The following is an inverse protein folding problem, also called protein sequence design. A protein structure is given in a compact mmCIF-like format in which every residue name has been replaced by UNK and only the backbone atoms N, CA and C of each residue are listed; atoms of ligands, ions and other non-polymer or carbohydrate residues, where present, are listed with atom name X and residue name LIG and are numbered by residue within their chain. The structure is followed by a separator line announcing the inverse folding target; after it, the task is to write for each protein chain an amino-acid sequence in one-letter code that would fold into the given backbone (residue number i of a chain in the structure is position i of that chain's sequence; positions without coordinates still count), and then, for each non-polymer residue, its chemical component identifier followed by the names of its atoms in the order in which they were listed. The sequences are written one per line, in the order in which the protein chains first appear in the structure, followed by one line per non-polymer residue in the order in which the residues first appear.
data_IF_829390575799
#
_entry.id   IF_829390575799
#
_cell.length_a   1.000
_cell.length_b   1.000
_cell.length_c   1.000
_cell.angle_alpha   90.00
_cell.angle_beta   90.00
_cell.angle_gamma   90.00
#
_symmetry.space_group_name_H-M   'P 1'
#
loop_
_entity.id
_entity.type
_entity.pdbx_description
1 polymer ?
#
# COMPACT_ATOMS: atom_id res chain seq x y z
N UNK A 1 8.54 4.88 17.44
CA UNK A 1 7.17 4.84 16.90
C UNK A 1 7.28 3.42 17.01
N UNK A 2 5.16 2.78 17.61
CA UNK A 2 4.95 1.66 17.71
C UNK A 2 4.69 1.17 16.16
N UNK A 3 5.32 -0.61 15.83
CA UNK A 3 5.00 -1.04 14.60
C UNK A 3 3.81 -0.73 13.86
N UNK A 4 2.70 -0.69 14.86
CA UNK A 4 1.42 -0.61 14.12
C UNK A 4 1.43 1.12 13.87
N UNK A 5 1.94 1.91 14.07
CA UNK A 5 1.78 3.03 13.15
C UNK A 5 2.53 3.19 12.54
N UNK A 6 3.79 2.35 12.02
CA UNK A 6 4.43 2.30 10.84
C UNK A 6 3.63 1.64 9.70
N UNK A 7 3.12 0.63 9.82
CA UNK A 7 2.25 -0.43 9.43
C UNK A 7 1.06 0.32 8.79
N UNK A 8 0.48 1.34 9.94
CA UNK A 8 -0.80 1.78 8.73
C UNK A 8 -0.11 3.19 7.94
N UNK A 9 0.75 4.02 8.23
CA UNK A 9 1.59 4.81 7.29
C UNK A 9 2.03 4.02 6.18
N UNK A 10 2.76 2.95 5.90
CA UNK A 10 2.61 2.24 5.07
C UNK A 10 1.84 1.69 4.29
N UNK A 11 0.72 1.40 5.08
CA UNK A 11 -0.51 1.48 4.36
C UNK A 11 -0.82 2.35 3.47
N UNK A 12 -1.44 3.73 4.57
CA UNK A 12 -1.53 4.76 3.93
C UNK A 12 -1.28 5.26 2.75
N UNK A 13 0.54 5.47 2.46
CA UNK A 13 1.15 5.38 1.47
C UNK A 13 1.10 4.91 0.02
N UNK A 14 1.01 3.27 0.55
CA UNK A 14 0.23 2.63 -0.82
C UNK A 14 -0.74 2.55 -1.11
N UNK A 15 -1.77 3.12 -0.77
CA UNK A 15 -3.00 3.05 -1.35
C UNK A 15 -2.74 4.49 -2.31
N UNK A 16 -2.26 5.77 -1.46
CA UNK A 16 -1.92 6.82 -2.43
C UNK A 16 -0.67 6.87 -3.37
N UNK A 17 -0.19 5.74 -3.30
CA UNK A 17 0.68 5.99 -4.82
C UNK A 17 0.32 4.54 -5.86
N UNK A 18 -0.77 4.00 -5.31
CA UNK A 18 -1.17 3.13 -6.27
C UNK A 18 -2.31 3.53 -7.25
N UNK A 19 -3.31 4.24 -5.67
CA UNK A 19 -4.12 5.89 -6.96
C UNK A 19 -3.65 6.42 -7.68
N UNK A 20 -2.35 7.22 -7.57
CA UNK A 20 -1.18 7.57 -8.75
C UNK A 20 -1.19 6.22 -9.89
N UNK A 21 -0.95 5.48 -9.50
CA UNK A 21 -0.49 4.75 -10.94
C UNK A 21 -1.79 4.45 -11.63
N UNK A 22 -2.99 4.56 -10.84
CA UNK A 22 -4.53 4.14 -11.82
C UNK A 22 -4.39 5.16 -12.92
N UNK A 23 -4.29 6.15 -11.72
CA UNK A 23 -4.88 7.93 -12.60
C UNK A 23 -3.99 7.81 -13.27
N UNK A 24 -2.23 7.22 -14.00
CA UNK A 24 -1.68 7.25 -15.14
C UNK A 24 -2.09 6.20 -15.99
N UNK A 25 -2.48 5.04 -15.82
CA UNK A 25 -2.96 3.73 -16.63
C UNK A 25 -4.21 4.22 -17.20
N UNK A 26 -4.75 5.74 -17.02
CA UNK A 26 -6.16 6.39 -17.96
C UNK A 26 -5.69 6.76 -19.11
N UNK A 27 -6.15 6.39 -20.05
CA UNK A 27 -5.50 7.04 -21.59
C UNK A 27 -6.60 8.16 -21.94
N UNK A 28 -5.67 9.45 -21.83
CA UNK A 28 -5.93 10.89 -21.82
C UNK A 28 -6.85 10.78 -23.68
N UNK A 29 -7.90 10.67 -23.67
CA UNK A 29 -8.30 11.17 -25.07
C UNK A 29 -8.27 12.58 -24.79
N UNK A 30 -7.75 13.38 -25.65
CA UNK A 30 -8.43 14.88 -26.48
C UNK A 30 -9.41 14.68 -27.38
N UNK A 31 -10.38 14.88 -27.01
CA UNK A 31 -11.63 15.41 -27.98
C UNK A 31 -10.82 16.02 -29.59
N UNK A 32 -9.94 16.74 -29.58
CA UNK A 32 -9.38 17.26 -30.35
C UNK A 32 -7.69 17.48 -30.59
N UNK A 33 -7.37 17.19 -32.12
CA UNK A 33 -6.00 16.46 -32.64
C UNK A 33 -5.16 17.90 -31.61
N UNK A 34 -5.39 19.00 -31.06
CA UNK A 34 -4.47 19.98 -30.46
C UNK A 34 -3.56 19.42 -28.76
N UNK A 35 -2.37 19.12 -29.33
CA UNK A 35 -1.91 18.41 -28.16
C UNK A 35 -2.15 19.37 -27.05
N UNK A 36 -2.90 19.13 -25.95
CA UNK A 36 -2.81 19.91 -24.79
C UNK A 36 -2.13 19.37 -24.05
N UNK A 37 -1.33 20.21 -23.28
CA UNK A 37 0.01 19.47 -22.57
C UNK A 37 -0.90 19.35 -20.96
N UNK A 38 -2.09 18.85 -20.80
CA UNK A 38 -2.50 19.11 -19.47
C UNK A 38 -2.69 17.81 -18.70
N UNK A 39 -1.85 16.78 -18.53
CA UNK A 39 -1.43 15.39 -18.07
C UNK A 39 -0.69 15.95 -16.48
N UNK A 40 -0.11 16.73 -16.54
CA UNK A 40 0.61 17.40 -15.26
C UNK A 40 0.05 17.69 -13.91
N UNK A 41 -1.43 18.20 -13.62
CA UNK A 41 -2.37 18.64 -12.53
C UNK A 41 -2.72 17.73 -11.36
N UNK A 42 -3.53 16.74 -12.06
CA UNK A 42 -3.45 15.84 -11.21
C UNK A 42 -3.07 14.33 -10.39
N UNK A 43 -1.97 14.11 -10.70
CA UNK A 43 -0.74 13.65 -10.94
C UNK A 43 0.18 13.95 -9.08
N UNK A 44 0.05 15.09 -8.73
CA UNK A 44 0.66 16.04 -8.25
C UNK A 44 0.37 16.62 -7.06
N UNK A 45 -1.81 16.41 -6.08
CA UNK A 45 -2.20 16.45 -5.30
C UNK A 45 -1.36 15.71 -4.15
N UNK A 46 -1.15 14.45 -4.48
CA UNK A 46 -0.69 13.29 -3.32
C UNK A 46 0.61 13.28 -3.18
N UNK A 47 1.67 13.48 -3.89
CA UNK A 47 2.78 13.83 -3.65
C UNK A 47 3.79 14.77 -2.58
N UNK A 48 3.34 15.36 -1.65
CA UNK A 48 3.71 16.30 -0.92
C UNK A 48 3.39 14.87 0.29
N UNK A 49 2.17 14.55 0.35
CA UNK A 49 1.96 13.75 1.82
C UNK A 49 2.27 12.50 1.49
N UNK A 50 2.73 11.59 0.35
CA UNK A 50 3.60 10.84 -0.05
C UNK A 50 4.75 10.73 0.54
N UNK A 51 6.07 12.02 0.31
CA UNK A 51 6.76 12.18 0.56
C UNK A 51 6.97 12.47 1.84
N UNK A 52 6.00 13.13 2.84
CA UNK A 52 6.18 13.02 4.28
C UNK A 52 5.82 11.95 5.02
N UNK A 53 5.24 10.80 4.38
CA UNK A 53 4.74 10.17 4.77
C UNK A 53 5.56 8.68 5.12
N UNK A 54 6.53 8.59 3.63
CA UNK A 54 7.80 7.87 3.65
C UNK A 54 9.03 8.53 4.09
N UNK A 55 9.37 9.72 4.58
CA UNK A 55 10.09 10.05 5.49
C UNK A 55 9.75 9.62 6.89
N UNK A 56 8.52 9.99 7.30
CA UNK A 56 8.13 9.11 8.75
C UNK A 56 8.77 7.58 8.93
N UNK A 57 7.94 6.92 7.57
CA UNK A 57 8.45 5.80 7.95
C UNK A 57 9.86 5.04 7.60
N UNK A 58 10.28 5.59 7.23
CA UNK A 58 12.04 6.03 7.11
C UNK A 58 12.66 5.90 8.39
N UNK A 59 12.14 7.12 9.20
CA UNK A 59 12.85 7.19 10.42
C UNK A 59 12.22 6.71 11.61
N UNK A 60 10.83 5.77 11.70
CA UNK A 60 10.49 4.96 12.51
C UNK A 60 11.02 3.74 12.08
N UNK A 61 11.19 2.93 10.74
CA UNK A 61 12.45 2.13 10.59
C UNK A 61 13.56 1.64 11.47
N UNK A 62 14.04 3.03 11.35
CA UNK A 62 15.64 3.09 11.48
C UNK A 62 15.68 2.96 13.15
N UNK A 63 14.66 4.03 13.73
CA UNK A 63 14.08 3.78 15.07
C UNK A 63 13.87 2.46 15.62
N UNK A 64 13.16 2.20 15.21
CA UNK A 64 12.98 0.01 15.16
C UNK A 64 14.15 -0.62 15.19
N UNK A 65 15.44 -0.40 14.43
CA UNK A 65 16.06 -0.98 13.98
C UNK A 65 16.92 -0.67 15.21
N UNK A 66 17.14 0.06 15.63
CA UNK A 66 17.90 0.76 16.81
C UNK A 66 17.65 -0.07 17.78
N UNK A 67 16.58 -0.07 17.68
CA UNK A 67 15.63 -0.92 19.59
C UNK A 67 15.92 -1.86 19.46
N UNK A 68 15.41 -2.92 18.58
CA UNK A 68 15.37 -4.27 18.24
C UNK A 68 16.53 -5.11 17.13
N UNK A 69 17.56 -4.59 17.04
CA UNK A 69 18.43 -4.63 16.25
C UNK A 69 17.89 -5.07 14.48
N UNK A 70 18.75 -4.94 13.52
CA UNK A 70 18.87 -4.57 12.49
C UNK A 70 18.63 -5.86 11.69
N UNK A 71 18.10 -6.96 13.07
CA UNK A 71 18.03 -8.67 12.22
C UNK A 71 17.16 -8.91 12.39
N UNK A 72 15.24 -8.21 12.99
CA UNK A 72 14.40 -8.82 13.28
C UNK A 72 13.71 -8.34 11.92
N UNK A 73 12.90 -9.96 12.22
CA UNK A 73 11.93 -10.02 10.78
C UNK A 73 10.92 -8.71 10.55
N UNK A 74 10.72 -8.40 11.23
CA UNK A 74 9.54 -7.45 11.15
C UNK A 74 10.35 -5.75 10.75
N UNK A 75 11.44 -5.49 11.07
CA UNK A 75 12.28 -4.39 10.27
C UNK A 75 12.53 -4.48 8.77
N UNK A 76 12.71 -6.16 8.82
CA UNK A 76 12.88 -6.26 7.36
C UNK A 76 11.72 -6.13 6.35
N UNK A 77 10.93 -6.97 6.95
CA UNK A 77 9.59 -6.51 5.86
C UNK A 77 9.19 -4.86 6.03
N UNK A 78 9.34 -4.42 7.26
CA UNK A 78 9.19 -3.03 6.72
C UNK A 78 9.77 -2.19 5.93
N UNK A 79 11.34 -2.45 5.73
CA UNK A 79 12.68 -2.12 4.86
C UNK A 79 12.32 -2.46 3.61
N UNK A 80 11.75 -3.86 3.09
CA UNK A 80 11.45 -3.92 1.70
C UNK A 80 9.86 -3.57 1.33
N UNK A 81 9.36 -3.12 2.12
CA UNK A 81 8.01 -2.72 1.85
C UNK A 81 8.28 -1.09 1.45
N UNK A 82 9.07 -0.28 2.04
CA UNK A 82 9.53 0.73 1.59
C UNK A 82 10.40 0.92 0.86
N UNK A 83 11.52 -0.07 0.34
CA UNK A 83 12.18 -0.07 -1.13
C UNK A 83 10.89 -0.20 -2.48
N UNK A 84 10.01 -0.46 -1.77
CA UNK A 84 8.90 -1.46 -3.34
C UNK A 84 8.34 0.12 -3.35
N UNK A 85 7.76 1.01 -2.11
CA UNK A 85 6.97 2.03 -2.00
C UNK A 85 7.78 3.05 -2.90
N UNK A 86 8.85 3.26 -2.52
CA UNK A 86 9.80 4.08 -3.15
C UNK A 86 10.10 3.90 -4.63
N UNK A 87 10.70 2.70 -5.07
CA UNK A 87 10.37 2.22 -6.34
C UNK A 87 9.08 2.64 -7.39
N UNK A 88 7.63 2.90 -6.46
CA UNK A 88 6.80 3.09 -7.78
C UNK A 88 6.97 4.68 -7.62
N UNK A 89 8.03 5.37 -6.81
CA UNK A 89 8.05 6.78 -7.05
C UNK A 89 8.74 6.95 -7.94
N UNK A 90 8.50 8.11 -8.67
CA UNK A 90 9.18 8.98 -9.86
C UNK A 90 10.59 8.84 -9.79
N UNK A 91 11.55 8.97 -11.05
CA UNK A 91 13.19 9.58 -10.76
C UNK A 91 13.00 10.77 -10.38
N UNK A 92 12.29 11.55 -10.65
CA UNK A 92 12.79 12.94 -10.11
C UNK A 92 12.46 13.01 -8.38
N UNK A 93 11.39 12.28 -7.44
CA UNK A 93 11.28 12.17 -6.32
C UNK A 93 12.05 11.07 -5.65
N UNK A 94 12.34 10.48 -6.10
CA UNK A 94 13.45 9.27 -5.72
C UNK A 94 14.45 10.09 -5.32
N UNK A 95 15.14 10.90 -6.03
CA UNK A 95 16.67 11.98 -5.73
C UNK A 95 16.63 12.35 -4.42
N UNK A 96 15.05 13.16 -3.94
CA UNK A 96 14.89 13.48 -2.38
C UNK A 96 14.64 12.76 -1.30
N UNK A 97 14.01 11.46 -1.67
CA UNK A 97 14.42 10.46 -0.71
C UNK A 97 15.46 9.34 -0.22
N UNK A 98 16.10 9.89 0.57
CA UNK A 98 17.21 9.11 0.52
C UNK A 98 16.73 7.32 0.82
N UNK A 99 17.59 6.43 0.55
CA UNK A 99 17.78 4.96 0.81
C UNK A 99 17.78 4.83 2.34
N UNK A 100 17.15 3.83 3.30
CA UNK A 100 17.77 3.32 3.60
C UNK A 100 19.14 2.78 4.27
N UNK A 101 19.85 2.55 2.98
CA UNK A 101 21.10 2.07 2.80
C UNK A 101 22.05 3.29 2.95
N UNK A 102 22.65 3.31 3.71
CA UNK A 102 24.16 4.37 3.85
C UNK A 102 25.25 3.58 3.16
N UNK A 103 25.96 3.05 2.29
CA UNK A 103 27.02 3.49 1.38
C UNK A 103 27.54 2.04 1.34
N UNK A 104 27.50 0.76 0.79
CA UNK A 104 28.67 0.83 -0.14
C UNK A 104 28.11 1.31 -1.65
N UNK A 105 29.30 1.87 -1.91
CA UNK A 105 29.64 2.21 -3.24
C UNK A 105 30.46 0.84 -4.13
N UNK A 106 29.76 0.30 -5.07
CA UNK A 106 30.04 -0.04 -6.09
C UNK A 106 29.64 0.06 -7.65
N UNK A 107 29.80 0.80 -8.69
CA UNK A 107 29.26 0.63 -9.97
C UNK A 107 29.62 -0.60 -10.05
N UNK A 108 28.62 -1.68 -10.06
CA UNK A 108 28.54 -2.91 -11.09
C UNK A 108 28.07 -2.38 -12.73
N UNK A 109 29.11 -1.71 -13.48
CA UNK A 109 28.49 -2.06 -14.86
C UNK A 109 28.74 -3.76 -14.81
N UNK A 110 27.85 -3.77 -15.80
CA UNK A 110 28.40 -5.01 -16.93
C UNK A 110 28.07 -6.31 -16.38
N UNK A 111 27.62 -7.67 -17.07
CA UNK A 111 27.42 -7.68 -18.22
C UNK A 111 25.76 -8.03 -18.47
N UNK A 112 25.33 -7.41 -19.39
CA UNK A 112 23.99 -7.56 -20.50
C UNK A 112 23.95 -9.28 -20.98
N UNK A 113 23.42 -9.85 -20.55
CA UNK A 113 23.24 -11.33 -21.08
C UNK A 113 22.45 -10.94 -22.40
N UNK A 114 22.82 -11.34 -23.47
CA UNK A 114 22.79 -11.28 -25.28
C UNK A 114 22.23 -12.97 -25.47
N UNK A 115 21.13 -13.08 -25.36
CA UNK A 115 20.39 -14.24 -25.89
C UNK A 115 18.68 -14.05 -26.03
N UNK A 116 18.31 -14.40 -27.49
CA UNK A 116 18.37 -14.31 -28.62
C UNK A 116 17.20 -13.47 -28.97
N UNK A 117 17.41 -12.77 -30.44
CA UNK A 117 16.02 -12.12 -31.23
C UNK A 117 15.44 -13.52 -30.96
N UNK A 118 13.83 -13.37 -30.71
CA UNK A 118 12.67 -14.39 -30.61
C UNK A 118 11.72 -13.69 -31.69
N UNK A 119 10.62 -13.81 -32.15
CA UNK A 119 10.24 -13.23 -33.12
C UNK A 119 8.91 -12.73 -32.54
N UNK A 120 8.70 -11.39 -33.29
CA UNK A 120 7.60 -10.39 -32.97
C UNK A 120 6.35 -11.06 -33.78
N UNK A 121 6.09 -12.24 -33.00
CA UNK A 121 4.17 -12.03 -33.44
C UNK A 121 3.34 -12.29 -32.34
N UNK A 122 2.45 -11.62 -31.94
CA UNK A 122 1.11 -11.79 -31.37
C UNK A 122 0.71 -11.10 -32.55
N UNK A 123 -0.71 -11.56 -33.51
CA UNK A 123 -1.05 -10.80 -33.96
C UNK A 123 -2.77 -11.19 -34.30
N UNK A 124 -2.83 -9.86 -32.75
CA UNK A 124 -4.28 -9.39 -32.65
C UNK A 124 -4.74 -8.47 -32.21
N UNK A 125 -3.52 -7.24 -33.02
CA UNK A 125 -3.63 -5.72 -32.89
C UNK A 125 -4.54 -5.38 -34.54
N UNK A 126 -4.18 -6.48 -35.25
CA UNK A 126 -4.42 -6.05 -36.88
C UNK A 126 -6.15 -6.01 -37.01
N UNK A 127 -6.84 -5.93 -36.40
CA UNK A 127 -8.16 -5.91 -36.35
C UNK A 127 -8.57 -4.09 -36.35
N UNK A 128 -7.75 -2.99 -36.38
CA UNK A 128 -7.88 -2.05 -36.63
C UNK A 128 -7.28 -0.88 -37.65
N UNK A 129 -6.80 -1.63 -37.69
CA UNK A 129 -6.05 -1.21 -39.11
C UNK A 129 -6.70 -1.08 -40.72
N UNK A 130 -7.04 0.32 -40.85
CA UNK A 130 -7.10 1.04 -41.74
C UNK A 130 -8.60 0.41 -42.37
N UNK A 131 -9.97 1.39 -42.65
CA UNK A 131 -10.48 1.05 -44.01
C UNK A 131 -9.31 0.62 -45.36
N UNK A 132 -9.61 -0.44 -45.69
CA UNK A 132 -8.49 -0.71 -47.39
C UNK A 132 -9.26 0.21 -48.24
N UNK A 133 -8.60 1.20 -48.75
CA UNK A 133 -9.11 1.96 -50.14
C UNK A 133 -8.10 1.63 -51.18
N UNK A 134 -9.07 0.76 -51.99
CA UNK A 134 -8.53 -0.41 -53.05
C UNK A 134 -8.07 0.69 -54.16
N UNK A 135 -6.90 -0.31 -54.73
CA UNK A 135 -6.08 0.64 -55.54
C UNK A 135 -7.34 0.88 -57.04
N UNK A 136 -7.10 2.23 -57.12
CA UNK A 136 -7.77 2.36 -58.31
C UNK A 136 -7.48 2.20 -59.31
N UNK A 137 -8.59 1.28 -59.76
CA UNK A 137 -8.35 0.35 -61.52
C UNK A 137 -9.24 1.19 -62.36
N UNK A 138 -8.96 1.70 -63.50
CA UNK A 138 -9.42 1.61 -64.48
C UNK A 138 -10.82 0.85 -65.34
N UNK A 139 -11.09 0.36 -64.74
CA UNK A 139 -12.38 -0.90 -64.66
C UNK A 139 -13.70 -0.40 -64.67
N UNK A 140 -14.39 0.38 -65.25
CA UNK A 140 -15.65 0.64 -64.64
C UNK A 140 -16.84 -0.33 -64.31
N UNK A 141 -16.75 -1.62 -64.72
CA UNK A 141 -18.10 -2.61 -64.40
C UNK A 141 -17.69 -3.76 -62.61
N UNK A 142 -16.56 -3.26 -62.04
CA UNK A 142 -16.37 -4.42 -60.80
C UNK A 142 -16.43 -3.15 -59.85
N UNK A 143 -17.69 -2.43 -59.80
CA UNK A 143 -18.30 -1.39 -58.58
C UNK A 143 -19.13 -2.14 -57.92
N UNK A 144 -19.36 -3.22 -57.65
CA UNK A 144 -20.13 -3.63 -56.14
C UNK A 144 -19.49 -3.69 -55.06
N UNK A 145 -20.06 -3.03 -53.69
CA UNK A 145 -19.38 -2.50 -52.89
C UNK A 145 -18.20 -1.81 -52.52
N UNK A 146 -18.30 -0.71 -53.11
CA UNK A 146 -17.29 0.62 -52.42
C UNK A 146 -18.82 0.79 -51.63
N UNK A 147 -18.25 1.19 -50.21
CA UNK A 147 -19.34 1.88 -49.26
C UNK A 147 -19.68 3.17 -49.96
N UNK A 148 -20.70 3.68 -49.83
CA UNK A 148 -21.28 5.23 -50.47
C UNK A 148 -20.61 6.18 -49.33
N UNK A 149 -20.18 7.09 -49.51
CA UNK A 149 -19.51 8.09 -48.33
C UNK A 149 -20.05 8.46 -47.54
N UNK A 150 -21.46 8.63 -48.00
CA UNK A 150 -22.57 8.39 -46.64
C UNK A 150 -22.96 7.83 -45.64
N UNK A 151 -23.15 6.18 -45.97
CA UNK A 151 -22.91 5.37 -44.89
C UNK A 151 -21.58 5.20 -44.20
N UNK A 152 -20.75 5.73 -44.46
CA UNK A 152 -19.48 5.45 -44.34
C UNK A 152 -19.22 6.85 -43.11
N UNK A 153 -19.39 7.59 -43.04
CA UNK A 153 -19.66 9.12 -41.97
C UNK A 153 -21.23 8.52 -41.59
N UNK A 154 -21.93 7.75 -41.69
CA UNK A 154 -23.06 7.59 -40.87
C UNK A 154 -22.74 6.12 -39.58
N UNK A 155 -21.86 5.91 -40.02
CA UNK A 155 -21.34 4.59 -39.48
C UNK A 155 -20.05 5.00 -38.34
N UNK A 156 -19.47 6.12 -39.11
CA UNK A 156 -18.64 6.86 -38.29
C UNK A 156 -19.15 7.60 -37.15
N UNK A 157 -20.53 8.14 -37.32
CA UNK A 157 -20.78 9.17 -36.49
C UNK A 157 -21.82 8.01 -34.95
N UNK A 158 -22.33 7.41 -35.61
CA UNK A 158 -22.80 5.98 -34.50
C UNK A 158 -21.70 5.44 -33.80
N UNK A 159 -20.58 4.95 -34.62
CA UNK A 159 -19.44 4.84 -33.38
C UNK A 159 -18.90 5.66 -32.64
N UNK A 160 -18.75 6.92 -33.06
CA UNK A 160 -18.74 8.56 -31.80
C UNK A 160 -19.70 8.25 -30.78
N UNK A 161 -21.19 7.76 -31.03
CA UNK A 161 -22.07 8.26 -29.92
C UNK A 161 -21.91 6.76 -29.58
N UNK A 162 -21.27 5.76 -29.64
CA UNK A 162 -21.08 4.59 -28.92
C UNK A 162 -20.05 4.90 -28.10
N UNK A 163 -18.82 5.18 -28.35
CA UNK A 163 -17.54 6.07 -27.58
C UNK A 163 -18.25 6.98 -26.50
N UNK A 164 -18.87 8.33 -26.94
CA UNK A 164 -19.55 9.07 -25.46
C UNK A 164 -20.33 8.41 -25.15
N UNK A 165 -21.47 7.25 -25.11
CA UNK A 165 -21.94 6.81 -24.25
C UNK A 165 -21.13 5.85 -23.60
N UNK A 166 -19.96 5.38 -23.66
CA UNK A 166 -18.85 4.75 -22.65
C UNK A 166 -17.90 5.51 -21.97
N UNK A 167 -17.45 6.50 -22.48
CA UNK A 167 -17.13 7.36 -21.67
C UNK A 167 -17.85 8.01 -20.47
N UNK A 168 -18.76 8.83 -20.93
CA UNK A 168 -20.09 8.65 -19.29
C UNK A 168 -20.06 8.06 -18.54
N UNK A 169 -20.07 6.67 -18.87
CA UNK A 169 -20.33 5.32 -17.83
C UNK A 169 -18.92 5.13 -17.13
N UNK A 170 -17.51 5.47 -17.97
CA UNK A 170 -16.35 5.84 -17.23
C UNK A 170 -15.84 6.44 -16.36
N UNK A 171 -16.77 7.59 -16.89
CA UNK A 171 -16.57 9.21 -16.35
C UNK A 171 -16.97 8.98 -14.84
N UNK A 172 -18.26 8.78 -14.58
CA UNK A 172 -19.27 8.49 -13.52
C UNK A 172 -18.48 7.28 -12.62
N UNK A 173 -18.11 6.04 -13.46
CA UNK A 173 -17.20 4.97 -12.28
C UNK A 173 -15.89 5.41 -11.90
N UNK A 174 -15.25 6.91 -12.40
CA UNK A 174 -13.96 7.08 -12.24
C UNK A 174 -14.23 8.19 -10.92
N UNK A 175 -15.56 8.47 -10.97
CA UNK A 175 -15.87 9.47 -10.25
C UNK A 175 -16.03 9.01 -8.98
N UNK A 176 -17.11 7.93 -8.86
CA UNK A 176 -17.57 7.13 -7.48
C UNK A 176 -16.28 6.26 -7.50
N UNK A 177 -14.83 6.17 -7.85
CA UNK A 177 -13.74 5.23 -7.46
C UNK A 177 -12.99 6.23 -6.79
N UNK A 178 -13.09 7.51 -7.48
CA UNK A 178 -12.63 8.59 -6.53
C UNK A 178 -13.14 9.09 -5.28
N UNK A 179 -14.22 8.86 -4.97
CA UNK A 179 -15.51 9.04 -3.74
C UNK A 179 -14.93 8.28 -2.69
N UNK A 180 -14.76 7.13 -3.11
CA UNK A 180 -14.41 5.69 -2.80
C UNK A 180 -12.97 5.67 -1.82
N UNK A 181 -12.12 5.94 -2.92
CA UNK A 181 -10.62 6.91 -2.86
C UNK A 181 -10.34 7.75 -1.27
N UNK A 182 -11.22 8.95 -1.57
CA UNK A 182 -11.49 9.64 -0.19
C UNK A 182 -11.95 9.25 0.97
N UNK A 183 -13.17 8.65 0.86
CA UNK A 183 -13.65 7.77 2.18
C UNK A 183 -12.44 7.02 2.73
N UNK A 184 -11.98 6.07 1.93
CA UNK A 184 -10.86 5.58 2.31
C UNK A 184 -9.77 5.98 3.52
N UNK A 185 -9.45 6.98 2.73
CA UNK A 185 -8.03 8.10 3.38
C UNK A 185 -8.90 8.61 4.21
N UNK A 186 -10.22 8.57 4.35
CA UNK A 186 -11.07 9.74 6.12
C UNK A 186 -11.12 8.38 6.78
N UNK A 187 -10.92 7.01 6.70
CA UNK A 187 -11.28 6.03 7.21
C UNK A 187 -9.92 5.47 7.91
N UNK A 188 -8.61 5.82 6.75
CA UNK A 188 -7.29 5.40 7.69
C UNK A 188 -6.72 6.59 8.81
N UNK A 189 -7.52 7.79 8.37
CA UNK A 189 -6.83 8.93 9.38
C UNK A 189 -7.28 8.51 10.80
N UNK A 190 -9.01 8.19 10.62
CA UNK A 190 -9.64 7.54 11.49
C UNK A 190 -9.13 6.58 12.06
N UNK A 191 -8.89 5.59 11.41
CA UNK A 191 -8.02 4.20 12.16
C UNK A 191 -6.77 4.60 12.46
N UNK A 192 -6.03 6.06 12.42
CA UNK A 192 -4.52 6.15 12.57
C UNK A 192 -4.99 6.55 14.00
N UNK A 193 -5.64 7.45 14.32
CA UNK A 193 -6.29 8.09 15.47
C UNK A 193 -6.51 6.77 16.93
N UNK A 194 -7.50 5.82 16.16
CA UNK A 194 -7.47 4.78 17.34
C UNK A 194 -6.50 3.92 17.49
N UNK A 195 -5.19 3.75 16.38
CA UNK A 195 -4.85 3.17 16.54
C UNK A 195 -3.39 3.61 17.42
N UNK A 196 -3.05 4.87 17.57
CA UNK A 196 -2.71 5.71 18.43
C UNK A 196 -3.24 5.53 19.89
N UNK A 197 -4.31 5.63 20.14
CA UNK A 197 -5.18 5.77 21.26
C UNK A 197 -4.79 3.83 21.75
N UNK A 198 -5.09 3.39 21.26
CA UNK A 198 -4.78 1.87 21.24
C UNK A 198 -3.08 1.58 21.86
N UNK A 199 -2.39 2.49 21.22
CA UNK A 199 -1.07 1.99 21.79
C UNK A 199 -0.95 3.00 22.86
N UNK A 200 -1.01 3.99 23.40
CA UNK A 200 -1.07 4.73 24.65
C UNK A 200 -1.90 3.87 25.77
N UNK A 201 -3.01 2.76 25.04
CA UNK A 201 -3.75 2.18 26.69
C UNK A 201 -2.95 0.84 26.59
N UNK A 202 -2.08 0.27 25.40
CA UNK A 202 -1.46 -0.92 25.74
C UNK A 202 0.10 -0.38 26.55
N UNK A 203 0.51 0.62 26.16
CA UNK A 203 1.74 1.30 27.31
C UNK A 203 1.19 1.52 29.05
N UNK A 204 0.39 2.03 29.08
CA UNK A 204 -0.59 2.03 30.48
C UNK A 204 -0.74 0.48 30.86
N UNK A 205 -0.72 -0.06 29.83
CA UNK A 205 -1.46 -1.59 30.22
C UNK A 205 -0.55 -2.27 30.83
N UNK A 206 0.89 -2.59 29.99
CA UNK A 206 1.78 -2.87 30.34
C UNK A 206 2.77 -2.06 31.52
N UNK A 207 2.54 -0.89 31.19
CA UNK A 207 3.22 -0.43 33.17
C UNK A 207 2.53 -0.93 34.09
N UNK A 208 1.05 -1.41 34.25
CA UNK A 208 0.48 -1.89 35.36
C UNK A 208 0.88 -3.54 35.39
N UNK A 209 0.84 -4.07 34.13
CA UNK A 209 1.65 -5.55 33.99
C UNK A 209 3.01 -5.76 34.81
N UNK A 210 3.40 -4.57 34.19
CA UNK A 210 5.27 -4.45 34.91
C UNK A 210 5.32 -4.43 36.39
N UNK A 211 4.12 -3.51 37.54
CA UNK A 211 3.96 -3.26 38.80
C UNK A 211 3.30 -4.70 39.06
N UNK A 212 2.05 -5.03 38.62
CA UNK A 212 1.78 -5.99 38.94
C UNK A 212 2.99 -7.64 39.02
N UNK A 213 3.58 -7.79 38.31
CA UNK A 213 4.76 -8.74 37.95
C UNK A 213 5.60 -8.24 39.45
N UNK A 214 6.17 -7.58 39.41
CA UNK A 214 6.73 -6.71 40.49
C UNK A 214 6.06 -6.88 41.99
N UNK A 215 5.04 -7.34 42.19
CA UNK A 215 4.18 -7.37 43.41
C UNK A 215 4.49 -9.02 43.41
N UNK A 216 4.46 -9.72 42.39
CA UNK A 216 3.81 -10.69 42.46
C UNK A 216 4.98 -11.62 42.60
N UNK A 217 6.55 -11.05 42.28
CA UNK A 217 7.99 -11.24 42.58
C UNK A 217 8.59 -11.14 43.86
N UNK A 218 7.81 -10.14 44.52
CA UNK A 218 8.12 -9.53 45.87
C UNK A 218 7.23 -11.02 46.64
N UNK A 219 5.85 -11.30 46.43
CA UNK A 219 5.52 -11.92 47.62
C UNK A 219 5.63 -13.65 47.05
N UNK A 220 6.15 -13.77 45.87
CA UNK A 220 6.98 -15.52 45.52
C UNK A 220 7.98 -15.32 46.18
N UNK A 221 8.84 -14.22 47.05
CA UNK A 221 10.08 -13.93 47.37
C UNK A 221 9.80 -14.23 48.87
N UNK A 222 8.87 -13.47 48.85
CA UNK A 222 8.28 -13.84 50.65
C UNK A 222 8.14 -14.67 51.06
N UNK A 223 7.21 -15.29 50.29
CA UNK A 223 6.80 -17.25 50.26
C UNK A 223 8.43 -17.95 50.39
N UNK A 224 8.79 -17.78 49.76
CA UNK A 224 10.37 -18.09 50.02
C UNK A 224 10.99 -18.22 51.34
N UNK A 225 11.01 -17.02 51.28
CA UNK A 225 12.05 -17.22 52.71
C UNK A 225 11.11 -17.11 53.70
N UNK A 226 10.20 -17.25 54.05
CA UNK A 226 8.96 -17.51 55.14
C UNK A 226 8.36 -18.87 55.14
N UNK A 227 8.66 -19.42 54.26
CA UNK A 227 7.71 -20.57 53.96
C UNK A 227 7.71 -21.80 55.18
N UNK A 228 8.97 -21.88 55.59
CA UNK A 228 8.81 -22.89 56.91
C UNK A 228 7.90 -21.80 58.38
N UNK A 229 8.18 -20.43 58.39
CA UNK A 229 6.86 -19.78 60.00
C UNK A 229 6.05 -20.29 58.76
N UNK A 230 5.15 -20.13 58.19
CA UNK A 230 4.06 -20.10 57.62
C UNK A 230 3.47 -22.12 57.42
N UNK A 231 4.59 -22.20 56.76
CA UNK A 231 3.91 -23.82 57.17
C UNK A 231 3.72 -24.04 58.62
N UNK A 232 4.51 -24.61 59.74
CA UNK A 232 4.49 -24.34 60.94
C UNK A 232 2.94 -23.58 61.78
N UNK A 233 2.40 -22.15 61.30
CA UNK A 233 1.39 -21.48 61.49
C UNK A 233 0.30 -22.09 60.88
N UNK A 234 0.31 -22.89 59.45
CA UNK A 234 -0.20 -23.67 59.09
C UNK A 234 -0.92 -24.83 59.70
N UNK A 235 0.53 -25.99 60.22
CA UNK A 235 0.28 -26.95 61.06
C UNK A 235 -0.85 -26.92 62.51
N UNK A 236 -0.41 -25.97 63.07
CA UNK A 236 -1.18 -25.03 64.41
C UNK A 236 -2.25 -24.93 63.71
N UNK A 237 -2.53 -24.01 62.28
CA UNK A 237 -4.21 -23.68 62.47
C UNK A 237 -5.53 -24.92 62.28
N UNK A 238 -4.57 -26.07 61.65
CA UNK A 238 -4.92 -27.46 61.28
C UNK A 238 -5.58 -28.63 62.72
N UNK A 239 -4.15 -27.94 63.44
CA UNK A 239 -4.33 -28.67 65.19
C UNK A 239 -5.19 -27.91 65.78
N UNK A 240 -5.46 -26.87 65.70
CA UNK A 240 -6.68 -25.95 66.51
C UNK A 240 -8.13 -26.61 65.94
N UNK A 241 -8.00 -26.91 64.59
CA UNK A 241 -9.41 -27.06 63.90
C UNK A 241 -9.36 -28.68 64.29
N UNK A 242 -9.02 -29.60 64.48
CA UNK A 242 -8.71 -30.79 64.98
C UNK A 242 -9.44 -30.72 66.01
N UNK A 243 -8.89 -30.00 67.62
CA UNK A 243 -8.93 -29.64 68.98
C UNK A 243 -10.71 -29.06 68.84
N UNK A 244 -10.91 -28.37 68.31
CA UNK A 244 -12.49 -28.06 68.05
C UNK A 244 -12.97 -29.45 67.69
N UNK A 245 -12.70 -29.60 66.36
CA UNK A 245 -13.69 -31.06 66.01
C UNK A 245 -13.51 -32.28 67.02
N UNK A 246 -12.64 -32.44 67.69
CA UNK A 246 -12.54 -33.32 68.59
C UNK A 246 -12.99 -33.12 69.49
N UNK A 247 -13.42 -32.12 70.17
CA UNK A 247 -13.66 -31.97 71.54
C UNK A 247 -15.40 -31.34 71.79
N UNK A 248 -15.81 -31.09 70.39
CA UNK A 248 -17.58 -30.56 69.45
C UNK A 248 -17.88 -32.24 69.77
#
# INVERSE_FOLDING_TARGET
MSLAKLTAISTKTLSLLLERQRLQTLPSYSSNGSVADNSMNGSSLHSPQIRRNLNQLREGILAMEAKDGSTSETGKLLRSQYGRMRAMLWEEERAEIPSLDKADSSPSRTPEPEVPQQPTHNPRDSLLSQPSFAPYTDDPEQGADVPEPATMLQTQRYIMQEQDQQLDQLSHSINRQHHISLQINEELDVHHGLLTELDSDLDRTHTRLGQARKKLDRVAQGVKNNASVVAIGCLIFVLLILIIRFKT
#
